data_IF_779436147629
#
_entry.id   IF_779436147629
#
_cell.length_a   1.000
_cell.length_b   1.000
_cell.length_c   1.000
_cell.angle_alpha   90.00
_cell.angle_beta   90.00
_cell.angle_gamma   90.00
#
_symmetry.space_group_name_H-M   'P 1'
#
loop_
_entity.id
_entity.type
_entity.pdbx_description
1 polymer ?
#
# COMPACT_ATOMS: atom_id res chain seq x y z
N UNK A 1 2.92 25.22 27.22
CA UNK A 1 2.30 24.94 26.04
C UNK A 1 1.19 25.98 25.73
N UNK A 2 1.68 26.54 24.62
CA UNK A 2 1.16 27.85 23.90
C UNK A 2 -0.43 27.68 23.49
N UNK A 3 -1.50 28.95 23.39
CA UNK A 3 -2.91 28.71 22.86
C UNK A 3 -2.37 28.18 21.05
N UNK A 4 -1.43 28.81 20.57
CA UNK A 4 -1.19 28.44 19.27
C UNK A 4 -0.97 26.98 19.22
N UNK A 5 -0.31 26.44 19.68
CA UNK A 5 0.30 24.51 19.42
C UNK A 5 -1.39 24.01 19.62
N UNK A 6 -2.05 24.32 20.39
CA UNK A 6 -3.54 23.89 20.49
C UNK A 6 -4.31 23.71 19.53
N UNK A 7 -4.11 25.06 18.34
CA UNK A 7 -5.09 25.94 17.05
C UNK A 7 -4.38 24.51 15.92
N UNK A 8 -3.07 25.28 16.27
CA UNK A 8 -2.68 24.25 14.76
C UNK A 8 -2.64 22.94 14.62
N UNK A 9 -2.67 22.21 15.98
CA UNK A 9 -2.04 20.66 16.03
C UNK A 9 -3.36 20.00 15.06
N UNK A 10 -4.39 20.12 15.72
CA UNK A 10 -5.53 19.90 14.78
C UNK A 10 -5.76 20.32 13.42
N UNK A 11 -5.17 21.35 12.97
CA UNK A 11 -5.41 22.03 11.90
C UNK A 11 -4.21 21.21 11.12
N UNK A 12 -3.11 21.31 11.48
CA UNK A 12 -2.33 20.13 10.11
C UNK A 12 -2.33 18.45 10.21
N UNK A 13 -3.20 18.24 11.47
CA UNK A 13 -3.76 17.15 10.78
C UNK A 13 -4.85 16.78 10.45
N UNK A 14 -6.02 17.75 10.02
CA UNK A 14 -6.91 17.98 9.25
C UNK A 14 -6.40 18.39 7.90
N UNK A 15 -5.69 19.50 7.41
CA UNK A 15 -4.62 19.12 6.16
C UNK A 15 -4.15 18.04 5.67
N UNK A 16 -3.04 17.27 6.65
CA UNK A 16 -2.85 16.09 6.21
C UNK A 16 -3.92 14.97 6.17
N UNK A 17 -5.07 14.83 7.04
CA UNK A 17 -6.38 14.27 6.39
C UNK A 17 -6.76 14.63 4.68
N UNK A 18 -6.96 15.91 4.25
CA UNK A 18 -7.20 16.09 3.38
C UNK A 18 -6.77 15.76 2.28
N UNK A 19 -5.48 15.76 2.21
CA UNK A 19 -4.16 15.36 1.47
C UNK A 19 -4.39 13.78 1.28
N UNK A 20 -4.64 12.83 2.29
CA UNK A 20 -4.76 11.32 2.03
C UNK A 20 -6.21 11.54 1.13
N UNK A 21 -6.92 12.08 1.42
CA UNK A 21 -8.29 11.91 0.79
C UNK A 21 -8.07 12.14 -0.46
N UNK A 22 -7.58 13.09 -0.99
CA UNK A 22 -7.92 13.32 -2.18
C UNK A 22 -6.44 12.34 -2.60
N UNK A 23 -5.44 11.57 -2.33
CA UNK A 23 -4.72 11.09 -2.86
C UNK A 23 -5.25 9.40 -2.72
N UNK A 24 -6.27 9.69 -2.61
CA UNK A 24 -7.28 8.04 -2.78
C UNK A 24 -8.18 8.10 -3.99
N UNK A 25 -7.95 9.18 -4.49
CA UNK A 25 -8.83 9.80 -5.93
C UNK A 25 -8.03 9.17 -6.81
N UNK A 26 -8.49 8.72 -7.93
CA UNK A 26 -7.73 7.91 -9.42
C UNK A 26 -6.83 9.31 -10.11
N UNK A 27 -5.81 8.61 -10.17
CA UNK A 27 -5.44 7.18 -11.08
C UNK A 27 -5.08 6.34 -10.33
N UNK A 28 -5.87 4.87 -10.81
CA UNK A 28 -5.58 3.52 -10.19
C UNK A 28 -4.39 3.05 -10.57
N UNK A 29 -3.40 2.84 -10.07
CA UNK A 29 -2.73 1.71 -10.84
C UNK A 29 -2.32 0.54 -11.35
N UNK A 30 -2.36 -0.22 -12.27
CA UNK A 30 -2.08 -1.73 -11.98
C UNK A 30 -0.66 -2.07 -11.74
N UNK A 31 -0.38 -2.93 -11.69
CA UNK A 31 0.98 -3.45 -11.07
C UNK A 31 0.95 -4.95 -11.39
N UNK A 32 1.12 -5.79 -12.14
CA UNK A 32 1.65 -7.40 -12.27
C UNK A 32 2.50 -7.64 -12.10
N UNK A 33 2.79 -8.82 -11.41
CA UNK A 33 3.95 -9.36 -10.77
C UNK A 33 4.49 -9.99 -9.99
N UNK A 34 5.67 -10.57 -9.72
CA UNK A 34 5.61 -11.88 -8.80
C UNK A 34 6.07 -10.76 -7.37
N UNK A 35 5.47 -11.42 -6.23
CA UNK A 35 6.07 -10.98 -5.42
C UNK A 35 7.68 -11.39 -5.02
N UNK A 36 8.63 -10.03 -5.04
CA UNK A 36 10.02 -10.39 -4.39
C UNK A 36 10.07 -10.33 -3.00
N UNK A 37 10.22 -9.44 -2.65
CA UNK A 37 10.35 -9.33 -1.22
C UNK A 37 9.31 -8.76 -0.16
N UNK A 38 9.23 -8.40 1.08
CA UNK A 38 8.37 -8.37 2.48
C UNK A 38 9.30 -7.49 3.28
N UNK A 39 9.09 -6.50 3.04
CA UNK A 39 9.85 -5.68 4.77
C UNK A 39 8.52 -4.94 5.43
N UNK A 40 8.90 -4.63 7.16
CA UNK A 40 8.15 -4.08 7.71
C UNK A 40 8.95 -2.47 8.21
N UNK A 41 8.58 -1.58 8.20
CA UNK A 41 8.96 -0.11 8.23
C UNK A 41 9.01 0.13 9.46
N UNK A 42 10.37 -0.07 10.45
CA UNK A 42 10.00 0.07 11.86
C UNK A 42 9.90 1.48 12.38
N UNK A 43 9.80 2.23 11.49
CA UNK A 43 9.39 3.40 12.00
C UNK A 43 8.17 4.49 11.88
N UNK A 44 6.84 3.29 11.79
CA UNK A 44 5.67 3.45 11.33
C UNK A 44 5.01 2.83 11.28
N UNK A 45 5.73 1.61 11.83
CA UNK A 45 4.69 -0.25 11.59
C UNK A 45 3.74 -0.03 10.23
N UNK A 46 4.56 0.10 9.65
CA UNK A 46 4.14 0.22 7.69
C UNK A 46 4.63 -1.15 7.32
N UNK A 47 3.57 -1.59 6.97
CA UNK A 47 4.16 -3.11 5.80
C UNK A 47 4.00 -2.58 4.30
N UNK A 48 5.28 -3.15 4.04
CA UNK A 48 5.32 -3.03 2.30
C UNK A 48 6.04 -3.96 1.80
N UNK A 49 5.14 -4.54 0.63
CA UNK A 49 5.81 -4.94 -0.47
C UNK A 49 6.34 -5.14 -1.59
N UNK A 50 7.15 -5.51 -2.23
CA UNK A 50 7.85 -5.72 -3.04
C UNK A 50 7.44 -6.38 -4.47
N UNK A 51 6.71 -5.34 -5.50
CA UNK A 51 6.49 -6.60 -6.69
C UNK A 51 6.82 -5.85 -8.08
N UNK A 52 8.15 -6.94 -8.99
CA UNK A 52 8.56 -6.15 -9.96
C UNK A 52 9.42 -4.86 -9.55
N UNK A 53 9.82 -5.16 -8.48
CA UNK A 53 10.74 -3.86 -8.25
C UNK A 53 10.11 -2.47 -7.47
N UNK A 54 8.40 -2.54 -7.50
CA UNK A 54 8.00 -1.45 -7.30
C UNK A 54 7.47 -1.90 -5.40
N UNK A 55 7.93 -0.87 -5.12
CA UNK A 55 6.90 -0.42 -3.42
C UNK A 55 5.79 -0.05 -3.42
N UNK A 56 4.98 -1.06 -2.52
CA UNK A 56 3.57 -1.33 -2.24
C UNK A 56 3.02 -1.31 -1.04
N UNK A 57 2.29 0.12 -0.48
CA UNK A 57 2.28 -0.27 1.06
C UNK A 57 0.70 -1.30 1.05
N UNK A 58 0.77 -2.48 2.19
CA UNK A 58 -0.13 -2.40 2.17
C UNK A 58 -0.57 -3.22 3.67
N UNK A 59 -1.88 -3.78 4.32
CA UNK A 59 -1.84 -4.08 5.39
C UNK A 59 -1.44 -4.83 5.93
N UNK A 60 -1.64 -5.18 7.35
CA UNK A 60 -0.74 -5.55 8.34
C UNK A 60 -1.16 -7.22 8.06
N UNK A 61 -2.33 -7.39 7.91
CA UNK A 61 -3.27 -8.28 7.54
C UNK A 61 -2.84 -9.43 6.44
N UNK A 62 -2.77 -8.22 5.31
CA UNK A 62 -2.56 -8.62 3.91
C UNK A 62 -1.23 -9.47 3.87
N UNK A 63 -0.25 -8.26 4.30
CA UNK A 63 1.04 -8.99 4.50
C UNK A 63 1.12 -10.38 4.81
N UNK A 64 0.40 -10.59 6.01
CA UNK A 64 0.84 -11.87 6.60
C UNK A 64 0.53 -13.71 5.61
N UNK A 65 -0.67 -12.89 4.40
CA UNK A 65 -1.55 -14.13 4.10
C UNK A 65 -0.63 -14.25 2.49
N UNK A 66 0.38 -13.31 2.30
CA UNK A 66 0.80 -13.41 1.16
C UNK A 66 1.82 -14.04 0.88
N UNK A 67 2.80 -14.79 0.08
CA UNK A 67 3.73 -15.79 0.08
C UNK A 67 4.97 -15.25 -0.95
N UNK A 68 5.88 -15.11 -0.90
CA UNK A 68 6.68 -14.51 -1.68
C UNK A 68 7.43 -15.62 -3.12
N UNK A 69 6.99 -15.05 -3.78
CA UNK A 69 7.05 -16.10 -5.40
C UNK A 69 5.61 -16.34 -5.89
N UNK A 70 4.58 -15.27 -4.90
CA UNK A 70 3.37 -15.69 -6.01
C UNK A 70 3.40 -14.37 -6.92
N UNK A 71 2.60 -14.76 -8.08
CA UNK A 71 1.88 -13.95 -8.80
C UNK A 71 0.93 -13.08 -8.83
N UNK A 72 0.76 -11.99 -8.53
CA UNK A 72 -0.32 -10.63 -8.31
C UNK A 72 -0.69 -9.74 -8.70
N UNK A 73 -1.69 -9.22 -9.34
CA UNK A 73 -2.44 -8.39 -9.76
C UNK A 73 -2.61 -6.95 -8.60
N UNK A 74 -2.13 -5.81 -8.49
CA UNK A 74 -2.37 -4.95 -7.61
C UNK A 74 -2.73 -4.24 -8.67
N UNK A 75 -3.89 -3.21 -7.74
CA UNK A 75 -4.50 -2.05 -7.58
C UNK A 75 -3.90 -1.11 -6.63
N UNK A 76 -3.32 -0.10 -6.73
CA UNK A 76 -2.33 0.55 -6.03
C UNK A 76 -3.09 2.22 -6.35
N UNK A 77 -3.43 3.11 -5.08
CA UNK A 77 -3.42 4.23 -5.50
C UNK A 77 -2.43 5.14 -5.80
N UNK A 78 -2.67 6.24 -5.99
CA UNK A 78 -1.07 7.62 -6.44
C UNK A 78 -0.18 7.62 -5.25
N UNK A 79 -0.54 7.12 -4.22
CA UNK A 79 0.10 7.17 -2.85
C UNK A 79 1.05 5.96 -2.92
N UNK A 80 0.83 4.47 -4.02
CA UNK A 80 1.33 3.07 -3.94
C UNK A 80 0.65 2.64 -2.59
N UNK A 81 -0.68 3.07 -2.02
CA UNK A 81 -1.34 2.11 -1.27
C UNK A 81 -2.19 0.69 -2.01
N UNK A 82 -1.97 0.14 -1.63
CA UNK A 82 -2.88 -1.19 -2.23
C UNK A 82 -4.25 -1.39 -2.23
N UNK A 83 -5.48 -0.95 -3.26
CA UNK A 83 -6.57 -0.65 -2.86
C UNK A 83 -6.92 -2.55 -3.20
N UNK A 84 -6.59 -3.10 -3.90
CA UNK A 84 -6.90 -4.36 -4.41
C UNK A 84 -5.80 -5.35 -4.65
N UNK A 85 -5.70 -6.24 -4.34
CA UNK A 85 -4.61 -8.03 -4.91
C UNK A 85 -5.31 -8.65 -4.96
N UNK A 86 -5.56 -9.62 -6.54
CA UNK A 86 -5.60 -10.54 -7.37
C UNK A 86 -4.55 -11.29 -6.92
N UNK A 87 -4.88 -12.39 -6.91
CA UNK A 87 -3.62 -13.92 -6.90
C UNK A 87 -3.86 -14.45 -8.44
N UNK A 88 -2.71 -14.28 -9.21
CA UNK A 88 -3.02 -14.86 -10.81
C UNK A 88 -2.57 -16.07 -10.63
N UNK A 89 -3.35 -17.13 -11.04
CA UNK A 89 -3.27 -18.68 -11.07
C UNK A 89 -3.16 -19.14 -12.46
N UNK A 90 -1.97 -19.58 -12.54
CA UNK A 90 -1.50 -19.62 -14.02
C UNK A 90 -2.90 -20.92 -14.20
N UNK A 91 -4.03 -20.69 -15.27
CA UNK A 91 -5.05 -21.71 -15.54
C UNK A 91 -3.73 -22.49 -16.45
N UNK A 92 -3.95 -23.94 -16.27
CA UNK A 92 -3.77 -25.25 -16.90
C UNK A 92 -2.10 -25.30 -16.87
N UNK A 93 -1.83 -26.40 -16.18
CA UNK A 93 -0.63 -27.40 -16.25
C UNK A 93 -1.08 -28.97 -17.56
N UNK A 94 0.34 -28.78 -17.65
CA UNK A 94 0.17 -29.82 -19.19
C UNK A 94 -0.96 -30.88 -19.05
N UNK A 95 -1.89 -31.14 -19.74
CA UNK A 95 -2.54 -32.87 -19.34
C UNK A 95 -1.54 -33.78 -20.06
#
# INVERSE_FOLDING_TARGET
MSFLDFVMFPFIKFIQAMISFVDSCPPYIHIEGLLEGKEVLEDNDKTVIYISSKRVEVDPYTFGILMIGENLRIRSTRSYRAVSIDRIIPEQGPV
#
